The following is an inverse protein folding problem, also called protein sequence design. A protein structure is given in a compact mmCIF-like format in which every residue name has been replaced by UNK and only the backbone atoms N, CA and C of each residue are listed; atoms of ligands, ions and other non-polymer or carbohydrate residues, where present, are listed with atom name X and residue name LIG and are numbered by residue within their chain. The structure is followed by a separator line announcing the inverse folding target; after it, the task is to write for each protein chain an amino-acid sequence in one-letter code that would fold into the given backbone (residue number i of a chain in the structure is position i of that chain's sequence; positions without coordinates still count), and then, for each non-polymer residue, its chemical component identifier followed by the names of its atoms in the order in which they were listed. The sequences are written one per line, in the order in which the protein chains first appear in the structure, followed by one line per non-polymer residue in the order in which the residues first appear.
data_IF_842863007232
#
_entry.id   IF_842863007232
#
_cell.length_a   1.000
_cell.length_b   1.000
_cell.length_c   1.000
_cell.angle_alpha   90.00
_cell.angle_beta   90.00
_cell.angle_gamma   90.00
#
_symmetry.space_group_name_H-M   'P 1'
#
loop_
_entity.id
_entity.type
_entity.pdbx_description
1 polymer ?
#
# COMPACT_ATOMS: atom_id res chain seq x y z
N UNK A 1 68.72 -24.59 9.69
CA UNK A 1 67.18 -25.56 10.08
C UNK A 1 66.41 -24.85 8.92
N UNK A 2 65.50 -25.06 8.20
CA UNK A 2 65.27 -26.38 7.74
C UNK A 2 64.39 -26.10 6.99
N UNK A 3 63.84 -26.58 5.98
CA UNK A 3 62.39 -26.98 5.04
C UNK A 3 62.69 -26.10 3.34
N UNK A 4 62.51 -26.52 2.52
CA UNK A 4 62.09 -27.85 1.46
C UNK A 4 60.55 -27.77 1.45
N UNK A 5 59.90 -27.97 0.76
CA UNK A 5 59.74 -28.45 -0.45
C UNK A 5 58.77 -27.79 -1.44
N UNK A 6 58.87 -28.33 -2.85
CA UNK A 6 57.82 -27.43 -3.59
C UNK A 6 57.18 -28.98 -4.12
N UNK A 7 55.58 -28.61 -4.54
CA UNK A 7 55.53 -29.52 -5.41
C UNK A 7 53.87 -28.42 -6.30
N UNK A 8 53.65 -28.44 -7.55
CA UNK A 8 52.38 -27.59 -7.82
C UNK A 8 51.82 -29.28 -8.52
N UNK A 9 50.44 -28.74 -8.19
CA UNK A 9 49.26 -30.19 -9.02
C UNK A 9 48.01 -29.10 -9.08
N UNK A 10 47.53 -28.92 -10.13
CA UNK A 10 46.65 -28.51 -11.19
C UNK A 10 44.96 -29.60 -10.86
N UNK A 11 43.61 -28.42 -11.41
CA UNK A 11 42.43 -29.42 -11.17
C UNK A 11 41.86 -29.86 -10.08
N UNK A 12 40.67 -29.62 -10.24
CA UNK A 12 39.80 -29.28 -10.43
C UNK A 12 38.49 -28.23 -10.59
N UNK A 13 37.59 -27.89 -11.20
CA UNK A 13 36.35 -27.70 -11.02
C UNK A 13 35.59 -28.08 -10.36
N UNK A 14 34.63 -27.58 -9.00
CA UNK A 14 33.60 -28.04 -8.43
C UNK A 14 32.66 -27.04 -8.03
N UNK A 15 31.56 -27.97 -8.57
CA UNK A 15 29.81 -27.74 -9.15
C UNK A 15 29.35 -26.67 -8.65
N UNK A 16 28.45 -25.71 -8.35
CA UNK A 16 27.49 -25.39 -7.27
C UNK A 16 27.13 -26.10 -6.75
N UNK A 17 26.92 -26.18 -4.98
CA UNK A 17 26.15 -26.45 -3.94
C UNK A 17 24.74 -26.55 -3.73
N UNK A 18 23.88 -27.14 -3.62
CA UNK A 18 22.53 -26.54 -3.66
C UNK A 18 22.37 -26.03 -2.51
N UNK A 19 21.74 -24.55 -2.43
CA UNK A 19 21.71 -24.38 -1.20
C UNK A 19 20.36 -24.64 -0.28
N UNK A 20 20.12 -25.82 0.57
CA UNK A 20 19.08 -26.24 1.26
C UNK A 20 19.90 -27.21 2.40
N UNK A 21 20.85 -26.45 3.52
CA UNK A 21 20.26 -27.02 5.24
C UNK A 21 21.23 -26.55 5.97
N UNK A 22 21.04 -25.09 5.71
CA UNK A 22 21.89 -24.21 7.41
C UNK A 22 21.01 -23.15 7.73
N UNK A 23 19.79 -23.68 8.60
CA UNK A 23 19.08 -23.01 9.34
C UNK A 23 17.87 -23.24 10.04
N UNK A 24 18.45 -24.88 11.24
CA UNK A 24 17.71 -25.75 12.20
C UNK A 24 18.20 -25.08 13.32
N UNK A 25 18.84 -24.02 13.42
CA UNK A 25 19.07 -23.69 14.94
C UNK A 25 18.42 -22.58 15.68
N UNK A 26 17.71 -22.91 16.62
CA UNK A 26 16.71 -22.08 17.64
C UNK A 26 15.89 -22.05 18.41
N UNK A 27 14.65 -22.67 17.85
CA UNK A 27 13.22 -23.28 18.48
C UNK A 27 13.48 -24.85 18.64
N UNK A 28 12.66 -24.86 19.49
CA UNK A 28 12.93 -26.48 20.29
C UNK A 28 12.25 -27.64 19.45
N UNK A 29 12.24 -28.88 20.24
CA UNK A 29 11.57 -30.02 19.36
C UNK A 29 9.90 -29.23 19.01
N UNK A 30 9.62 -28.63 19.41
CA UNK A 30 8.00 -28.45 19.63
C UNK A 30 7.10 -29.71 19.15
N UNK A 31 5.66 -29.27 19.68
CA UNK A 31 4.82 -30.19 20.14
C UNK A 31 4.18 -30.37 19.20
N UNK A 32 3.67 -31.75 18.49
CA UNK A 32 2.69 -32.40 17.17
C UNK A 32 1.21 -31.66 17.57
N UNK A 33 0.87 -31.79 16.50
CA UNK A 33 -0.91 -31.02 16.61
C UNK A 33 -1.42 -32.56 17.36
N UNK A 34 -2.23 -32.03 18.11
CA UNK A 34 -3.56 -33.01 18.80
C UNK A 34 -4.10 -33.78 17.91
N UNK A 35 -4.07 -35.12 17.72
CA UNK A 35 -5.07 -36.17 16.44
C UNK A 35 -6.37 -35.93 16.01
N UNK A 36 -7.04 -34.78 16.75
CA UNK A 36 -8.18 -34.53 16.80
C UNK A 36 -8.58 -33.28 15.89
N UNK A 37 -7.83 -32.15 16.57
CA UNK A 37 -7.26 -30.90 15.73
C UNK A 37 -6.80 -31.03 14.76
N UNK A 38 -5.70 -31.40 14.32
CA UNK A 38 -4.85 -32.67 12.76
C UNK A 38 -5.87 -33.26 11.88
N UNK A 39 -6.98 -33.80 12.74
CA UNK A 39 -7.78 -34.69 11.31
C UNK A 39 -8.94 -33.54 10.99
N UNK A 40 -9.19 -32.65 11.53
CA UNK A 40 -10.38 -31.89 11.20
C UNK A 40 -9.43 -30.58 10.16
N UNK A 41 -8.37 -30.79 10.51
CA UNK A 41 -7.50 -29.73 9.90
C UNK A 41 -6.88 -30.38 8.45
N UNK A 42 -6.71 -31.55 8.36
CA UNK A 42 -6.26 -31.98 7.23
C UNK A 42 -7.78 -32.15 6.46
N UNK A 43 -8.25 -32.83 7.34
CA UNK A 43 -9.88 -32.84 6.45
C UNK A 43 -10.37 -31.47 5.52
N UNK A 44 -9.95 -30.24 6.48
CA UNK A 44 -10.45 -28.96 5.96
C UNK A 44 -9.18 -28.11 4.82
N UNK A 45 -8.30 -29.04 4.80
CA UNK A 45 -6.90 -28.10 3.68
C UNK A 45 -7.15 -29.54 2.89
N UNK A 46 -7.29 -30.26 3.22
CA UNK A 46 -6.75 -31.48 1.84
C UNK A 46 -5.42 -31.92 2.10
N UNK A 47 -4.58 -31.79 2.94
CA UNK A 47 -3.30 -31.87 3.30
C UNK A 47 -3.06 -32.89 4.26
N UNK A 48 -2.14 -33.74 4.15
CA UNK A 48 -1.23 -34.03 5.03
C UNK A 48 -0.68 -33.08 6.33
N UNK A 49 -1.00 -32.99 7.65
CA UNK A 49 -0.15 -32.35 8.56
C UNK A 49 0.55 -32.62 9.29
N UNK A 50 0.83 -33.69 9.36
CA UNK A 50 1.52 -34.75 10.38
C UNK A 50 2.68 -34.26 10.77
N UNK A 51 3.69 -33.26 9.86
CA UNK A 51 5.26 -32.70 9.82
C UNK A 51 5.08 -31.35 11.18
N UNK A 52 3.33 -31.17 10.80
CA UNK A 52 3.49 -29.38 11.64
C UNK A 52 4.19 -29.65 13.28
N UNK A 53 4.59 -28.54 13.59
CA UNK A 53 5.08 -28.56 14.97
C UNK A 53 4.76 -27.29 15.49
N UNK A 54 4.49 -27.04 16.95
CA UNK A 54 3.64 -26.03 17.61
C UNK A 54 4.89 -25.82 18.47
N UNK A 55 5.74 -24.65 18.54
CA UNK A 55 6.46 -24.01 19.43
C UNK A 55 5.84 -22.80 20.17
N UNK A 56 6.26 -23.33 21.58
CA UNK A 56 4.90 -22.18 22.75
C UNK A 56 5.71 -22.55 23.92
N UNK A 57 7.19 -22.77 23.75
CA UNK A 57 8.07 -22.54 24.70
C UNK A 57 8.12 -20.99 25.48
N UNK A 58 9.63 -20.56 26.50
CA UNK A 58 9.45 -19.18 26.53
C UNK A 58 10.79 -18.45 25.29
N UNK A 59 11.17 -19.01 24.30
CA UNK A 59 12.08 -18.82 23.41
C UNK A 59 11.38 -18.25 22.24
N UNK A 60 9.83 -19.10 21.80
CA UNK A 60 8.86 -19.26 20.95
C UNK A 60 8.25 -17.58 21.39
N UNK A 61 8.01 -17.41 22.53
CA UNK A 61 7.46 -16.23 22.91
C UNK A 61 8.50 -15.25 22.58
N UNK A 62 9.86 -14.92 22.78
CA UNK A 62 10.74 -14.22 22.52
C UNK A 62 10.58 -13.60 21.10
N UNK A 63 10.47 -14.75 20.64
CA UNK A 63 10.77 -14.84 19.23
C UNK A 63 9.68 -14.09 18.01
N UNK A 64 8.57 -14.48 19.10
CA UNK A 64 7.38 -13.81 18.26
C UNK A 64 6.71 -12.18 18.61
N UNK A 65 7.39 -11.97 19.85
CA UNK A 65 7.93 -10.39 20.24
C UNK A 65 8.44 -9.29 19.39
N UNK A 66 9.41 -10.21 19.01
CA UNK A 66 10.51 -9.84 18.10
C UNK A 66 9.96 -9.35 17.00
N UNK A 67 8.99 -9.96 17.01
CA UNK A 67 8.89 -9.84 15.22
C UNK A 67 6.74 -9.21 15.33
N UNK A 68 6.36 -8.59 16.44
CA UNK A 68 5.64 -8.19 16.94
C UNK A 68 4.08 -8.89 16.80
N UNK A 69 4.27 -9.99 16.43
CA UNK A 69 3.30 -11.02 15.94
C UNK A 69 2.89 -11.94 17.04
N UNK A 70 1.29 -12.12 16.97
CA UNK A 70 0.74 -12.91 18.06
C UNK A 70 1.18 -14.61 17.97
N UNK A 71 1.19 -14.99 16.50
CA UNK A 71 2.14 -16.21 16.35
C UNK A 71 2.56 -15.74 14.87
N UNK A 72 3.82 -16.83 14.19
CA UNK A 72 3.83 -16.82 12.67
C UNK A 72 4.43 -18.07 12.50
N UNK A 73 4.30 -18.29 11.25
CA UNK A 73 4.89 -19.77 10.81
C UNK A 73 6.38 -19.58 9.67
N UNK A 74 7.06 -20.77 9.64
CA UNK A 74 8.10 -21.06 9.39
C UNK A 74 8.27 -22.21 9.27
N UNK A 75 8.29 -23.03 7.66
CA UNK A 75 7.94 -23.82 7.21
C UNK A 75 6.90 -24.73 7.92
N UNK A 76 7.47 -25.77 8.15
CA UNK A 76 6.34 -26.45 9.01
C UNK A 76 5.80 -26.33 10.42
N UNK A 77 6.99 -25.47 10.95
CA UNK A 77 6.93 -24.86 12.19
C UNK A 77 6.09 -23.83 12.91
N UNK A 78 5.12 -23.53 13.34
CA UNK A 78 4.02 -22.71 14.07
C UNK A 78 4.76 -22.23 15.48
N UNK A 79 4.72 -20.93 15.41
CA UNK A 79 5.29 -20.01 16.45
C UNK A 79 4.49 -19.71 17.48
N UNK A 80 4.04 -19.70 18.41
CA UNK A 80 2.99 -19.11 19.21
C UNK A 80 3.58 -17.84 20.36
N UNK A 81 3.09 -16.85 20.70
CA UNK A 81 3.52 -15.95 21.56
C UNK A 81 2.80 -16.73 23.17
N UNK A 82 3.08 -16.37 24.37
CA UNK A 82 2.91 -16.59 25.55
C UNK A 82 1.25 -16.31 26.12
N UNK A 83 0.92 -15.28 25.15
CA UNK A 83 -0.22 -14.99 25.66
C UNK A 83 -1.75 -15.81 24.26
N UNK A 84 -0.96 -16.23 23.68
CA UNK A 84 -2.02 -17.24 22.69
C UNK A 84 -1.37 -19.05 22.89
N UNK A 85 -1.12 -19.41 23.79
CA UNK A 85 -0.93 -20.67 23.94
C UNK A 85 -2.24 -21.69 23.46
N UNK A 86 -3.16 -21.54 24.00
CA UNK A 86 -4.50 -21.78 24.07
C UNK A 86 -5.23 -21.93 22.85
N UNK A 87 -5.11 -23.18 22.05
CA UNK A 87 -5.99 -23.12 20.51
C UNK A 87 -7.11 -23.67 20.80
N UNK A 88 -7.71 -23.53 22.06
CA UNK A 88 -9.09 -24.72 22.30
C UNK A 88 -10.68 -23.72 21.75
N UNK A 89 -10.12 -22.90 22.53
CA UNK A 89 -11.36 -21.55 22.26
C UNK A 89 -11.47 -21.05 20.61
N UNK A 90 -12.94 -20.48 20.52
CA UNK A 90 -12.69 -20.10 18.70
C UNK A 90 -11.40 -19.25 18.57
N UNK A 91 -11.19 -17.93 18.97
CA UNK A 91 -10.16 -17.42 18.67
C UNK A 91 -8.58 -17.85 18.61
N UNK A 92 -8.29 -18.93 19.27
CA UNK A 92 -7.18 -19.75 19.51
C UNK A 92 -7.25 -20.88 18.20
N UNK A 93 -8.46 -21.54 18.12
CA UNK A 93 -8.51 -22.19 16.65
C UNK A 93 -8.45 -21.42 15.28
N UNK A 94 -8.86 -19.96 15.09
CA UNK A 94 -9.11 -19.25 14.11
C UNK A 94 -7.56 -19.25 14.08
N UNK A 95 -6.62 -18.20 15.02
CA UNK A 95 -5.05 -18.17 14.93
C UNK A 95 -4.67 -19.29 14.56
N UNK A 96 -4.51 -20.49 14.88
CA UNK A 96 -4.45 -22.11 14.27
C UNK A 96 -4.45 -22.31 13.34
N UNK A 97 -5.59 -21.91 12.59
CA UNK A 97 -6.52 -22.34 11.23
C UNK A 97 -5.68 -21.48 10.02
N UNK A 98 -4.98 -20.44 10.91
CA UNK A 98 -4.48 -19.39 9.61
C UNK A 98 -2.86 -19.49 9.51
N UNK A 99 -2.63 -19.69 10.40
CA UNK A 99 -1.00 -20.50 10.41
C UNK A 99 -0.53 -21.74 9.51
N UNK A 100 -1.83 -22.31 9.57
CA UNK A 100 -1.64 -23.51 9.08
C UNK A 100 -2.02 -23.65 7.56
N UNK A 101 -2.77 -22.20 7.16
CA UNK A 101 -2.78 -22.16 5.55
C UNK A 101 -1.43 -21.86 5.05
N UNK A 102 -0.64 -21.15 6.35
CA UNK A 102 0.76 -20.75 5.69
C UNK A 102 1.64 -21.82 5.79
N UNK A 103 1.00 -22.93 6.14
CA UNK A 103 2.39 -23.80 6.38
C UNK A 103 2.29 -24.58 4.71
N UNK A 104 0.54 -24.87 4.38
CA UNK A 104 0.22 -25.49 3.19
C UNK A 104 0.66 -24.60 1.83
N UNK A 105 0.55 -23.32 2.08
CA UNK A 105 1.23 -22.28 1.13
C UNK A 105 2.58 -22.25 0.99
N UNK A 106 3.41 -22.08 2.13
CA UNK A 106 4.87 -22.41 1.70
C UNK A 106 5.27 -23.65 1.20
N UNK A 107 4.60 -24.75 1.45
CA UNK A 107 4.95 -26.16 0.98
C UNK A 107 5.04 -26.35 -0.46
N UNK A 108 3.60 -24.96 -1.07
CA UNK A 108 3.22 -25.12 -2.82
C UNK A 108 4.15 -24.33 -3.47
N UNK A 109 5.17 -24.04 -2.98
CA UNK A 109 6.53 -23.24 -3.42
C UNK A 109 6.49 -21.76 -3.24
N UNK A 110 5.52 -21.04 -2.06
CA UNK A 110 5.26 -20.25 -1.99
C UNK A 110 6.37 -19.94 -0.91
N UNK A 111 7.53 -18.92 -0.83
CA UNK A 111 8.59 -18.28 0.00
C UNK A 111 7.66 -16.85 0.37
N UNK A 112 7.93 -16.86 1.61
CA UNK A 112 7.41 -15.64 2.46
C UNK A 112 5.89 -15.08 2.16
N UNK A 113 4.99 -15.02 3.02
CA UNK A 113 3.84 -14.74 2.90
C UNK A 113 3.64 -13.50 2.45
N UNK A 114 3.03 -13.67 1.09
CA UNK A 114 2.20 -12.32 0.75
C UNK A 114 0.30 -11.58 0.99
N UNK A 115 -0.18 -10.51 1.18
CA UNK A 115 -0.90 -10.44 1.85
C UNK A 115 -2.60 -11.21 1.19
N UNK A 116 -2.14 -11.49 -0.32
CA UNK A 116 -3.05 -12.37 -0.54
C UNK A 116 -3.12 -13.89 0.37
N UNK A 117 -2.12 -14.02 0.54
CA UNK A 117 -1.99 -15.46 1.62
C UNK A 117 -2.68 -14.97 2.68
N UNK A 118 -2.47 -13.77 3.34
CA UNK A 118 -3.19 -13.63 4.41
C UNK A 118 -4.92 -14.08 4.28
N UNK A 119 -5.50 -13.02 3.24
CA UNK A 119 -6.65 -13.12 3.19
C UNK A 119 -7.13 -14.41 2.73
N UNK A 120 -6.21 -15.29 1.85
CA UNK A 120 -7.07 -17.21 1.67
C UNK A 120 -6.70 -17.43 2.73
N UNK A 121 -5.53 -17.69 3.99
CA UNK A 121 -5.74 -18.39 5.42
C UNK A 121 -6.84 -17.68 6.30
N UNK A 122 -7.19 -16.02 6.17
CA UNK A 122 -8.58 -15.43 7.18
C UNK A 122 -10.06 -16.32 6.64
N UNK A 123 -10.03 -16.81 5.44
CA UNK A 123 -11.00 -17.00 4.81
C UNK A 123 -11.45 -18.59 4.63
N UNK A 124 -10.24 -19.19 5.12
CA UNK A 124 -10.06 -20.48 5.70
C UNK A 124 -10.53 -20.91 6.84
N UNK A 125 -10.28 -20.27 7.11
CA UNK A 125 -10.04 -19.54 8.86
C UNK A 125 -11.79 -19.62 9.29
N UNK A 126 -12.34 -18.42 8.55
CA UNK A 126 -14.05 -18.42 9.04
C UNK A 126 -14.84 -19.43 9.13
N UNK A 127 -14.05 -20.14 7.34
CA UNK A 127 -15.18 -21.44 6.78
C UNK A 127 -15.03 -22.37 8.29
N UNK A 128 -13.66 -22.87 8.50
CA UNK A 128 -13.57 -24.02 9.07
C UNK A 128 -14.25 -23.40 10.86
N UNK A 129 -14.16 -22.15 11.08
CA UNK A 129 -15.12 -21.61 12.36
C UNK A 129 -16.19 -21.76 12.38
N UNK A 130 -16.83 -21.73 11.27
CA UNK A 130 -18.44 -21.92 10.49
C UNK A 130 -18.69 -23.45 10.19
N UNK A 131 -17.80 -24.51 10.80
CA UNK A 131 -18.04 -25.83 10.30
C UNK A 131 -18.09 -26.21 9.23
N UNK A 132 -17.21 -25.64 7.97
CA UNK A 132 -17.51 -25.64 6.54
C UNK A 132 -16.37 -26.32 5.54
N UNK A 133 -15.98 -27.03 5.28
CA UNK A 133 -15.13 -27.82 4.58
C UNK A 133 -14.29 -26.70 3.62
N UNK A 134 -13.41 -26.11 3.79
CA UNK A 134 -12.50 -25.45 2.30
C UNK A 134 -12.44 -26.32 1.39
N UNK A 135 -13.67 -25.31 0.44
CA UNK A 135 -12.96 -26.70 -1.07
C UNK A 135 -12.19 -26.70 -1.42
N UNK A 136 -11.71 -27.77 -2.89
CA UNK A 136 -10.46 -27.25 -3.43
C UNK A 136 -10.59 -25.85 -4.13
N UNK A 137 -9.35 -25.40 -3.88
CA UNK A 137 -8.99 -24.52 -4.74
C UNK A 137 -8.89 -24.43 -6.09
N UNK A 138 -9.85 -24.00 -6.88
CA UNK A 138 -9.81 -23.44 -8.16
C UNK A 138 -8.63 -23.20 -8.39
N UNK A 139 -8.12 -24.22 -9.37
CA UNK A 139 -6.84 -24.79 -10.03
C UNK A 139 -7.42 -23.71 -11.03
N UNK A 140 -6.07 -22.82 -11.66
CA UNK A 140 -5.46 -21.69 -12.95
C UNK A 140 -7.14 -22.01 -13.62
N UNK A 141 -7.55 -20.87 -13.66
CA UNK A 141 -8.38 -19.98 -14.94
C UNK A 141 -9.55 -18.61 -13.77
N UNK A 142 -8.28 -17.64 -13.93
CA UNK A 142 -9.03 -16.20 -14.21
C UNK A 142 -7.81 -15.51 -14.03
N UNK A 143 -7.53 -15.12 -15.01
CA UNK A 143 -6.00 -14.04 -15.23
C UNK A 143 -6.24 -13.26 -14.03
N UNK A 144 -5.28 -13.54 -13.44
CA UNK A 144 -4.95 -12.44 -12.37
C UNK A 144 -4.45 -11.10 -13.49
N UNK A 145 -5.54 -10.04 -13.39
CA UNK A 145 -5.62 -8.83 -13.75
C UNK A 145 -4.93 -7.75 -13.10
N UNK A 146 -3.57 -7.84 -13.32
CA UNK A 146 -3.21 -6.39 -12.39
C UNK A 146 -3.34 -5.15 -13.11
N UNK A 147 -3.86 -4.56 -12.09
CA UNK A 147 -4.62 -3.53 -13.00
C UNK A 147 -3.91 -1.91 -12.13
N UNK A 148 -3.71 -2.02 -11.29
CA UNK A 148 -2.22 -0.79 -10.96
C UNK A 148 -1.13 -1.48 -10.35
N UNK A 149 -0.31 -1.08 -11.55
CA UNK A 149 0.73 -2.41 -11.72
C UNK A 149 2.39 -0.85 -10.67
N UNK A 150 2.66 -1.09 -10.00
CA UNK A 150 4.07 -0.58 -9.30
C UNK A 150 5.21 -2.01 -9.72
N UNK A 151 5.58 -1.09 -10.33
CA UNK A 151 7.16 -1.59 -11.08
C UNK A 151 7.83 -0.94 -11.32
N UNK A 152 9.23 -1.76 -11.78
CA UNK A 152 10.44 -1.60 -11.32
C UNK A 152 10.74 -0.45 -12.49
N UNK A 153 11.97 0.04 -12.34
CA UNK A 153 12.54 0.72 -13.48
C UNK A 153 13.72 -0.12 -14.41
N UNK A 154 13.51 0.10 -15.65
CA UNK A 154 14.97 -0.73 -16.52
C UNK A 154 16.50 -1.12 -15.66
N UNK A 155 16.71 -1.63 -16.42
CA UNK A 155 18.68 -2.01 -15.98
C UNK A 155 18.44 -0.75 -16.72
N UNK A 156 19.80 -0.08 -15.56
CA UNK A 156 20.35 1.00 -15.21
C UNK A 156 19.97 2.28 -14.83
N UNK A 157 18.36 2.03 -14.30
CA UNK A 157 17.98 3.24 -13.96
C UNK A 157 18.00 3.11 -12.26
N UNK A 158 17.61 4.73 -12.07
CA UNK A 158 17.28 4.52 -10.49
C UNK A 158 16.54 4.38 -10.13
N UNK A 159 16.15 2.63 -9.34
CA UNK A 159 14.83 2.36 -8.60
C UNK A 159 14.71 3.26 -7.78
N UNK A 160 12.83 2.82 -7.17
CA UNK A 160 12.70 3.67 -6.29
C UNK A 160 11.52 2.74 -5.31
N UNK A 161 12.04 1.00 -6.22
CA UNK A 161 11.09 0.30 -5.08
C UNK A 161 11.28 0.50 -3.75
N UNK A 162 12.67 0.71 -3.35
CA UNK A 162 13.05 0.26 -2.23
C UNK A 162 12.00 0.76 -0.85
N UNK A 163 11.82 2.42 -1.71
CA UNK A 163 10.48 2.95 -0.61
C UNK A 163 8.74 2.77 -0.88
N UNK A 164 9.14 1.67 -1.98
CA UNK A 164 7.59 1.61 -2.12
C UNK A 164 6.54 0.70 -0.46
N UNK A 165 7.24 0.48 -0.08
CA UNK A 165 6.79 0.23 1.92
C UNK A 165 6.44 1.21 2.43
N UNK A 166 7.03 2.36 2.79
CA UNK A 166 6.61 4.07 2.74
C UNK A 166 5.52 4.26 2.30
N UNK A 167 5.19 4.24 1.15
CA UNK A 167 3.78 4.50 0.69
C UNK A 167 2.73 4.02 0.63
N UNK A 168 2.86 2.88 1.24
CA UNK A 168 1.53 1.47 1.31
C UNK A 168 1.68 2.19 2.58
N UNK A 169 2.44 2.39 3.39
CA UNK A 169 2.13 2.47 5.06
C UNK A 169 1.77 3.71 5.09
N UNK A 170 2.29 4.99 4.23
CA UNK A 170 1.31 6.58 4.51
C UNK A 170 -0.27 6.18 3.73
N UNK A 171 -0.16 5.50 2.47
CA UNK A 171 -1.48 5.27 2.04
C UNK A 171 -2.68 4.34 3.11
N UNK A 172 -1.78 3.64 4.28
CA UNK A 172 -2.79 3.13 5.18
C UNK A 172 -2.82 3.92 6.08
N UNK A 173 -2.22 4.82 6.16
CA UNK A 173 -2.03 6.15 7.51
C UNK A 173 -3.66 6.83 7.11
N UNK A 174 -3.41 7.42 5.68
CA UNK A 174 -4.41 8.15 4.97
C UNK A 174 -5.63 7.69 5.14
N UNK A 175 -5.73 6.69 4.62
CA UNK A 175 -7.17 5.73 4.50
C UNK A 175 -8.19 5.04 6.00
N UNK A 176 -8.91 5.13 6.41
CA UNK A 176 -9.21 4.58 7.35
C UNK A 176 -10.34 3.40 6.42
N UNK A 177 -11.05 3.53 5.50
CA UNK A 177 -11.56 2.56 5.33
C UNK A 177 -10.99 1.28 4.06
N UNK A 178 -9.76 1.55 3.72
CA UNK A 178 -9.81 0.63 2.90
C UNK A 178 -7.88 0.62 3.41
N UNK A 179 -7.69 -0.71 3.30
CA UNK A 179 -6.16 -1.18 3.68
C UNK A 179 -5.71 -1.64 2.52
N UNK A 180 -4.34 -0.92 1.80
CA UNK A 180 -3.59 -0.94 0.88
C UNK A 180 -2.28 -2.32 1.32
N UNK A 181 -1.87 -3.18 0.35
CA UNK A 181 -1.06 -3.81 -0.05
C UNK A 181 -0.77 -4.15 -1.53
N UNK A 182 1.01 -4.55 -1.69
CA UNK A 182 1.19 -4.96 -3.14
C UNK A 182 1.25 -6.32 -3.01
N UNK A 183 0.88 -7.08 -4.17
CA UNK A 183 1.23 -8.42 -4.31
C UNK A 183 2.57 -8.94 -4.90
N UNK A 184 2.97 -10.58 -5.17
CA UNK A 184 4.35 -10.56 -5.83
C UNK A 184 4.38 -10.01 -6.54
N UNK A 185 3.64 -9.57 -7.68
CA UNK A 185 3.73 -9.17 -8.84
C UNK A 185 3.94 -7.44 -8.98
N UNK A 186 3.84 -6.78 -7.81
CA UNK A 186 3.99 -5.35 -7.91
C UNK A 186 2.42 -5.13 -7.85
N UNK A 187 1.28 -5.67 -8.07
CA UNK A 187 -0.02 -4.87 -8.42
C UNK A 187 -0.35 -4.28 -6.72
N UNK A 188 -1.26 -3.16 -6.68
CA UNK A 188 -1.64 -2.50 -5.71
C UNK A 188 -2.65 -2.83 -5.51
N UNK A 189 -3.09 -3.83 -4.35
CA UNK A 189 -4.23 -4.15 -3.71
C UNK A 189 -4.70 -3.64 -2.82
N UNK A 190 -6.56 -3.21 -2.63
CA UNK A 190 -7.03 -3.06 -1.33
C UNK A 190 -8.17 -3.97 -0.81
N UNK A 191 -8.20 -4.24 0.48
CA UNK A 191 -9.17 -4.73 0.87
C UNK A 191 -9.88 -3.67 1.59
N UNK A 192 -11.05 -3.35 1.90
CA UNK A 192 -12.21 -2.79 2.68
C UNK A 192 -12.13 -3.30 4.27
N UNK A 193 -12.14 -2.13 5.13
CA UNK A 193 -12.48 -1.95 6.44
C UNK A 193 -14.12 -1.76 6.44
N UNK A 194 -14.80 -2.57 7.10
CA UNK A 194 -16.33 -1.83 7.37
C UNK A 194 -16.61 -1.13 8.10
N UNK A 195 -15.87 -0.87 8.88
CA UNK A 195 -15.76 0.69 10.07
C UNK A 195 -15.34 1.51 9.49
N UNK A 196 -14.83 1.99 8.18
CA UNK A 196 -14.39 2.97 8.26
C UNK A 196 -15.18 3.52 7.00
N UNK A 197 -14.96 5.21 7.32
CA UNK A 197 -15.82 5.95 6.12
C UNK A 197 -15.04 6.02 4.91
N UNK A 198 -15.24 5.76 3.95
CA UNK A 198 -15.14 5.84 2.61
C UNK A 198 -15.14 7.18 2.07
N UNK A 199 -13.73 8.07 1.62
CA UNK A 199 -13.86 8.86 1.06
C UNK A 199 -13.75 9.24 -0.29
N UNK A 200 -13.79 10.17 -1.29
CA UNK A 200 -13.76 10.58 -2.47
C UNK A 200 -12.33 9.53 -3.25
N UNK A 201 -11.17 10.22 -2.25
CA UNK A 201 -9.79 9.02 -2.76
C UNK A 201 -10.10 7.74 -2.88
N UNK A 202 -10.41 6.96 -1.83
CA UNK A 202 -10.92 5.44 -1.40
C UNK A 202 -11.91 4.83 -2.80
N UNK A 203 -12.59 5.56 -2.87
CA UNK A 203 -13.92 5.61 -4.22
C UNK A 203 -12.79 5.16 -5.25
N UNK A 204 -12.04 6.12 -5.87
CA UNK A 204 -11.86 6.11 -6.97
C UNK A 204 -10.27 5.08 -7.22
N UNK A 205 -9.23 4.83 -5.73
CA UNK A 205 -8.32 4.35 -6.02
C UNK A 205 -8.76 2.91 -6.09
N UNK A 206 -9.98 2.32 -5.34
CA UNK A 206 -10.53 0.93 -5.26
C UNK A 206 -10.94 0.99 -6.71
N UNK A 207 -11.57 1.82 -7.51
CA UNK A 207 -11.96 1.48 -8.74
C UNK A 207 -10.91 1.56 -9.73
N UNK A 208 -9.74 1.88 -9.71
CA UNK A 208 -8.80 2.19 -10.22
C UNK A 208 -8.35 0.89 -10.14
N UNK A 209 -7.72 -0.13 -8.79
CA UNK A 209 -7.62 -1.19 -8.41
C UNK A 209 -8.67 -2.22 -8.90
N UNK A 210 -9.84 -1.91 -9.11
CA UNK A 210 -10.48 -3.07 -9.58
C UNK A 210 -11.42 -2.61 -11.45
N UNK A 211 -10.77 -1.83 -12.29
CA UNK A 211 -10.83 -1.76 -13.55
C UNK A 211 -10.35 -2.61 -14.42
N UNK A 212 -10.65 -2.87 -15.47
CA UNK A 212 -10.22 -3.81 -16.68
C UNK A 212 -8.97 -3.02 -16.93
N UNK A 213 -8.12 -2.09 -16.87
CA UNK A 213 -7.18 -1.66 -17.38
C UNK A 213 -5.93 -1.75 -16.85
N UNK A 214 -4.82 -1.92 -17.28
CA UNK A 214 -3.30 -1.74 -16.89
C UNK A 214 -3.01 -0.71 -16.95
N UNK A 215 -2.49 0.28 -15.39
CA UNK A 215 -2.12 0.83 -15.18
C UNK A 215 -0.97 1.34 -14.63
N UNK A 216 0.64 0.89 -15.23
CA UNK A 216 1.53 0.89 -14.42
C UNK A 216 2.27 2.35 -14.14
N UNK A 217 2.54 1.96 -12.92
CA UNK A 217 3.71 3.25 -12.01
C UNK A 217 5.17 2.83 -12.05
N UNK A 218 5.88 3.50 -12.98
CA UNK A 218 7.46 2.90 -13.15
C UNK A 218 8.01 3.59 -11.86
N UNK A 219 8.50 3.33 -10.36
CA UNK A 219 8.81 3.69 -9.55
C UNK A 219 10.51 4.08 -9.38
N UNK A 220 10.70 5.39 -10.28
CA UNK A 220 12.02 6.08 -10.03
C UNK A 220 12.27 6.87 -8.83
N UNK A 221 13.11 7.61 -8.24
CA UNK A 221 13.93 8.08 -7.00
C UNK A 221 14.30 9.19 -7.67
N UNK A 222 14.34 10.39 -6.56
CA UNK A 222 15.04 11.63 -6.68
C UNK A 222 16.01 12.10 -7.87
N UNK A 223 17.14 11.04 -7.93
CA UNK A 223 18.23 10.64 -8.82
C UNK A 223 17.40 10.67 -10.22
N UNK A 224 16.82 10.63 -10.39
CA UNK A 224 15.85 10.14 -11.71
C UNK A 224 16.92 9.01 -12.61
N UNK A 225 16.60 8.68 -13.43
CA UNK A 225 17.49 8.00 -15.00
C UNK A 225 18.33 8.54 -14.74
N UNK A 226 19.26 7.51 -15.06
CA UNK A 226 20.56 7.59 -15.40
C UNK A 226 20.97 8.49 -16.56
N UNK A 227 21.96 9.27 -16.28
CA UNK A 227 22.38 9.95 -17.82
C UNK A 227 23.97 9.36 -18.19
N UNK A 228 23.96 8.89 -19.56
CA UNK A 228 24.74 9.53 -20.62
C UNK A 228 25.17 8.22 -21.58
N UNK A 229 24.41 8.05 -21.89
CA UNK A 229 24.79 7.52 -23.79
C UNK A 229 24.42 8.68 -24.91
N UNK A 230 24.71 8.49 -25.76
CA UNK A 230 24.59 9.91 -27.07
C UNK A 230 23.16 9.50 -27.51
N UNK A 231 22.58 8.31 -27.31
CA UNK A 231 21.72 7.78 -27.79
C UNK A 231 20.19 7.98 -27.09
N UNK A 232 20.06 8.12 -25.76
CA UNK A 232 18.57 8.35 -25.37
C UNK A 232 18.18 9.80 -25.65
N UNK A 233 17.29 9.84 -26.14
CA UNK A 233 16.68 10.82 -26.30
C UNK A 233 15.69 11.58 -24.91
N UNK A 234 16.22 10.76 -23.81
CA UNK A 234 15.35 11.40 -22.53
C UNK A 234 16.03 11.32 -21.54
N UNK A 235 16.91 13.12 -21.52
CA UNK A 235 17.71 13.53 -20.74
C UNK A 235 16.86 14.27 -19.23
N UNK A 236 15.82 13.30 -18.90
CA UNK A 236 14.79 14.29 -18.59
C UNK A 236 14.71 13.35 -16.83
N UNK A 237 15.40 14.10 -15.89
CA UNK A 237 14.89 14.47 -14.40
C UNK A 237 13.36 14.07 -14.22
N UNK A 238 12.52 12.63 -13.60
CA UNK A 238 11.24 13.00 -13.80
C UNK A 238 10.64 13.72 -12.47
N UNK A 239 9.75 14.53 -12.71
CA UNK A 239 9.24 15.58 -11.46
C UNK A 239 8.50 15.37 -11.71
N UNK A 240 7.88 14.41 -10.15
CA UNK A 240 6.69 14.21 -9.93
C UNK A 240 6.40 12.42 -10.51
N UNK A 241 5.96 13.01 -11.94
CA UNK A 241 5.38 12.15 -13.01
C UNK A 241 6.27 12.10 -14.25
N UNK A 242 6.40 10.97 -15.13
CA UNK A 242 6.18 11.45 -16.79
C UNK A 242 5.21 10.50 -17.03
N UNK A 243 3.93 11.18 -17.89
CA UNK A 243 2.72 10.41 -18.17
C UNK A 243 3.51 9.51 -19.33
N UNK A 244 4.33 9.88 -20.69
CA UNK A 244 4.52 9.32 -21.80
C UNK A 244 5.59 8.17 -21.36
N UNK A 245 6.52 7.95 -20.09
CA UNK A 245 7.28 6.98 -19.69
C UNK A 245 7.08 5.79 -18.96
N UNK A 246 5.96 6.87 -18.02
CA UNK A 246 5.00 6.25 -17.08
C UNK A 246 5.95 5.98 -15.85
N UNK A 247 6.76 6.94 -15.89
CA UNK A 247 7.54 6.53 -14.29
C UNK A 247 6.70 7.82 -13.53
N UNK A 248 7.26 7.49 -12.18
CA UNK A 248 6.52 8.46 -10.76
C UNK A 248 7.97 8.43 -9.94
N UNK A 249 8.14 9.57 -10.16
CA UNK A 249 9.49 9.69 -9.05
C UNK A 249 8.70 9.50 -7.60
N UNK A 250 9.27 8.31 -6.45
CA UNK A 250 8.79 8.21 -5.60
C UNK A 250 8.95 9.05 -4.23
N UNK A 251 9.84 9.57 -4.62
CA UNK A 251 10.42 10.29 -3.04
C UNK A 251 9.84 11.79 -3.62
N UNK A 252 9.30 12.51 -4.64
CA UNK A 252 8.55 13.32 -4.55
C UNK A 252 6.99 13.33 -4.03
N UNK A 253 6.46 11.94 -4.55
CA UNK A 253 5.24 11.73 -3.89
C UNK A 253 5.40 11.75 -2.87
N UNK A 254 6.30 10.62 -1.88
CA UNK A 254 6.82 10.88 -0.53
C UNK A 254 7.00 11.71 0.51
N UNK A 255 7.51 13.38 -0.60
CA UNK A 255 7.65 14.84 -0.08
C UNK A 255 6.51 15.33 -0.06
N UNK A 256 5.60 15.16 -0.55
CA UNK A 256 4.06 15.81 -0.67
C UNK A 256 3.51 15.82 0.26
N UNK A 257 2.33 16.36 0.65
CA UNK A 257 1.24 16.63 2.00
C UNK A 257 0.23 15.31 1.82
N UNK A 258 -0.54 14.79 2.48
CA UNK A 258 -1.22 13.68 1.99
C UNK A 258 -2.83 14.13 1.32
N UNK A 259 -3.19 15.53 1.12
CA UNK A 259 -3.45 15.98 0.28
C UNK A 259 -3.47 16.23 -1.29
N UNK A 260 -2.13 16.57 -1.02
CA UNK A 260 -1.22 16.38 -2.55
C UNK A 260 -0.98 15.32 -2.83
N UNK A 261 -0.64 14.68 -2.10
CA UNK A 261 -0.18 12.83 -2.68
C UNK A 261 -1.67 12.27 -2.91
N UNK A 262 -2.58 12.15 -2.45
CA UNK A 262 -4.13 11.61 -2.85
C UNK A 262 -4.18 12.63 -4.55
N UNK A 263 -4.18 13.90 -4.22
CA UNK A 263 -4.16 14.67 -5.55
C UNK A 263 -3.38 13.84 -6.78
N UNK A 264 -2.08 14.24 -6.30
CA UNK A 264 -1.20 13.16 -7.42
C UNK A 264 -1.68 12.10 -8.08
N UNK A 265 -1.64 11.01 -6.82
CA UNK A 265 -1.93 9.60 -7.56
C UNK A 265 -2.96 9.50 -8.21
N UNK A 266 -4.20 10.23 -8.50
CA UNK A 266 -5.94 10.27 -8.52
C UNK A 266 -5.26 10.86 -9.81
N UNK A 267 -4.93 12.05 -10.26
CA UNK A 267 -4.01 12.78 -11.13
C UNK A 267 -3.56 11.41 -12.55
N UNK A 268 -2.51 11.18 -11.87
CA UNK A 268 -1.38 10.02 -12.47
C UNK A 268 -2.73 8.79 -13.29
N UNK A 269 -3.47 8.14 -12.27
CA UNK A 269 -4.58 7.13 -12.68
C UNK A 269 -5.02 7.43 -13.70
N UNK A 270 -5.77 8.74 -13.08
CA UNK A 270 -7.25 8.79 -13.99
C UNK A 270 -6.75 9.44 -15.52
N UNK A 271 -5.52 10.14 -15.42
CA UNK A 271 -4.77 10.20 -16.95
C UNK A 271 -5.06 9.03 -17.50
N UNK A 272 -3.70 8.31 -17.20
CA UNK A 272 -3.67 6.92 -17.80
C UNK A 272 -4.92 6.06 -17.85
N UNK A 273 -5.65 6.16 -17.24
CA UNK A 273 -7.18 4.89 -17.45
C UNK A 273 -7.85 5.41 -18.23
N UNK A 274 -7.98 7.33 -18.31
CA UNK A 274 -8.84 7.73 -19.58
C UNK A 274 -8.10 7.75 -21.07
N UNK A 275 -6.81 7.38 -21.08
CA UNK A 275 -6.15 7.61 -22.25
C UNK A 275 -6.17 5.60 -22.45
N UNK A 276 -6.93 5.47 -23.90
CA UNK A 276 -7.14 4.70 -24.68
C UNK A 276 -5.29 3.76 -24.89
N UNK A 277 -5.69 2.49 -24.79
CA UNK A 277 -4.04 1.56 -24.54
C UNK A 277 -2.68 2.53 -23.72
N UNK A 278 -3.18 2.93 -23.05
CA UNK A 278 -1.84 3.80 -22.88
C UNK A 278 -0.60 2.91 -22.44
N UNK A 279 -0.81 1.69 -21.50
CA UNK A 279 0.08 0.62 -21.28
C UNK A 279 1.53 0.66 -22.72
N UNK A 280 0.55 0.54 -23.62
CA UNK A 280 1.19 0.35 -24.94
C UNK A 280 1.81 1.42 -25.88
N UNK A 281 1.50 2.49 -25.16
CA UNK A 281 1.82 4.08 -25.70
C UNK A 281 2.95 3.70 -24.67
N UNK A 282 3.28 3.78 -23.96
CA UNK A 282 4.44 4.22 -23.30
C UNK A 282 5.98 3.86 -23.73
N UNK A 283 6.87 5.23 -24.01
CA UNK A 283 8.16 4.96 -24.44
C UNK A 283 7.68 5.53 -25.96
N UNK A 284 7.24 6.18 -26.54
CA UNK A 284 6.22 7.03 -27.50
C UNK A 284 6.77 8.55 -27.45
N UNK A 285 6.65 8.75 -28.64
CA UNK A 285 6.98 10.37 -28.26
C UNK A 285 6.01 11.29 -28.63
N UNK A 286 4.28 10.84 -28.34
CA UNK A 286 3.51 11.91 -28.79
C UNK A 286 2.14 11.49 -27.42
N UNK A 287 2.23 13.17 -27.50
CA UNK A 287 0.48 13.84 -26.30
C UNK A 287 0.13 14.12 -27.57
N UNK A 288 -1.58 13.34 -27.52
CA UNK A 288 -2.38 13.37 -28.52
C UNK A 288 -3.50 14.03 -27.82
N UNK A 289 -4.33 13.80 -28.71
CA UNK A 289 -6.40 14.78 -28.18
C UNK A 289 -6.53 13.55 -26.80
N UNK A 290 -6.05 11.71 -26.86
CA UNK A 290 -6.65 11.31 -26.23
C UNK A 290 -5.95 11.70 -24.75
N UNK A 291 -4.63 12.09 -24.69
CA UNK A 291 -3.81 12.52 -23.12
C UNK A 291 -4.66 14.07 -23.24
N UNK A 292 -5.26 14.54 -23.65
CA UNK A 292 -5.36 15.91 -23.59
C UNK A 292 -7.16 15.82 -22.42
N UNK A 293 -7.78 14.76 -23.11
CA UNK A 293 -9.24 14.58 -22.73
C UNK A 293 -8.71 13.75 -21.26
N UNK A 294 -7.76 13.31 -21.31
CA UNK A 294 -7.66 12.44 -19.90
C UNK A 294 -6.94 13.78 -18.92
N UNK A 295 -5.82 14.35 -18.93
CA UNK A 295 -5.61 15.58 -18.54
C UNK A 295 -6.84 16.19 -18.01
N UNK A 296 -7.52 16.37 -18.66
CA UNK A 296 -8.74 17.29 -18.05
C UNK A 296 -9.96 16.44 -16.77
N UNK A 297 -9.49 15.09 -17.48
CA UNK A 297 -10.71 14.64 -16.35
C UNK A 297 -10.08 14.46 -15.28
N UNK A 298 -8.54 13.96 -15.48
CA UNK A 298 -7.36 13.87 -14.22
C UNK A 298 -7.29 15.35 -12.88
N UNK A 299 -7.82 16.69 -14.01
CA UNK A 299 -7.84 18.13 -13.21
C UNK A 299 -9.31 17.68 -12.83
N UNK A 300 -10.35 17.89 -13.07
CA UNK A 300 -11.51 17.36 -12.64
C UNK A 300 -11.18 16.45 -11.42
N UNK A 301 -10.97 15.36 -11.69
CA UNK A 301 -10.87 14.27 -10.53
C UNK A 301 -10.42 15.02 -9.02
N UNK A 302 -8.89 15.87 -9.46
CA UNK A 302 -8.58 16.71 -8.04
C UNK A 302 -9.54 17.56 -7.66
N UNK A 303 -10.28 18.28 -8.15
CA UNK A 303 -11.20 19.52 -7.75
C UNK A 303 -12.34 18.59 -6.77
N UNK A 304 -12.53 17.14 -7.31
CA UNK A 304 -13.62 16.68 -6.86
C UNK A 304 -13.00 16.02 -5.72
N UNK A 305 -11.80 15.47 -5.32
CA UNK A 305 -11.15 15.34 -3.81
C UNK A 305 -11.28 16.20 -3.29
N UNK A 306 -11.17 17.58 -3.61
CA UNK A 306 -10.83 18.56 -2.97
C UNK A 306 -12.02 19.33 -2.28
N UNK A 307 -13.40 19.01 -2.92
CA UNK A 307 -14.71 19.12 -2.52
C UNK A 307 -14.87 18.34 -1.38
N UNK A 308 -14.63 17.24 -1.19
CA UNK A 308 -15.13 16.11 -0.40
C UNK A 308 -13.90 16.15 0.66
N UNK A 309 -12.93 16.71 0.35
CA UNK A 309 -12.09 16.65 1.72
C UNK A 309 -12.06 17.94 2.63
N UNK A 310 -12.50 18.67 1.73
CA UNK A 310 -12.96 20.17 2.61
C UNK A 310 -14.56 20.37 2.87
N UNK A 311 -15.22 19.43 2.24
CA UNK A 311 -17.06 19.05 2.71
C UNK A 311 -17.36 20.23 2.07
N UNK A 312 -16.99 20.59 0.68
CA UNK A 312 -17.54 22.27 -0.20
C UNK A 312 -17.74 21.39 -1.54
N UNK A 313 -19.18 20.95 -1.55
CA UNK A 313 -19.29 20.73 -2.93
C UNK A 313 -19.28 22.12 -3.93
N UNK A 314 -19.33 23.21 -3.85
CA UNK A 314 -19.49 24.19 -4.60
C UNK A 314 -18.11 25.03 -4.93
N UNK A 315 -17.08 24.20 -4.38
CA UNK A 315 -15.74 24.63 -4.85
C UNK A 315 -15.15 24.47 -5.89
N UNK A 316 -14.63 25.88 -6.62
CA UNK A 316 -14.77 25.51 -8.49
C UNK A 316 -13.28 25.86 -8.78
N UNK A 317 -12.83 25.31 -9.46
CA UNK A 317 -11.52 25.75 -10.25
C UNK A 317 -11.47 27.73 -10.94
N UNK A 318 -10.59 28.07 -10.27
CA UNK A 318 -10.12 29.16 -10.98
C UNK A 318 -8.88 29.52 -12.45
N UNK A 319 -8.18 28.23 -12.13
CA UNK A 319 -6.91 27.94 -13.08
C UNK A 319 -6.92 26.50 -12.80
N UNK A 320 -7.20 25.50 -13.65
CA UNK A 320 -6.43 23.60 -13.48
C UNK A 320 -5.12 23.60 -13.84
N UNK A 321 -4.52 24.30 -14.23
CA UNK A 321 -3.03 24.36 -14.49
C UNK A 321 -2.68 24.66 -13.57
N UNK A 322 -2.90 25.77 -12.57
CA UNK A 322 -1.90 25.75 -11.83
C UNK A 322 -2.68 25.23 -10.34
N UNK A 323 -3.58 24.63 -10.56
CA UNK A 323 -4.36 23.99 -9.42
C UNK A 323 -4.70 25.32 -8.27
N UNK A 324 -5.42 25.98 -8.91
CA UNK A 324 -6.36 27.21 -8.29
C UNK A 324 -7.67 26.80 -7.98
N UNK A 325 -8.20 26.76 -6.88
CA UNK A 325 -9.72 26.33 -6.86
C UNK A 325 -10.26 27.88 -5.39
N UNK A 326 -11.40 28.08 -6.06
CA UNK A 326 -12.26 29.11 -5.17
C UNK A 326 -13.00 28.29 -4.15
N UNK A 327 -13.32 28.23 -2.81
CA UNK A 327 -13.87 27.73 -1.78
C UNK A 327 -15.45 28.59 -2.26
N UNK A 328 -16.70 27.85 -1.70
CA UNK A 328 -17.57 28.49 -1.68
C UNK A 328 -17.55 29.57 -0.81
N UNK A 329 -16.71 29.57 0.51
CA UNK A 329 -16.41 31.18 1.31
C UNK A 329 -15.90 32.40 0.32
N UNK A 330 -15.53 31.99 -0.45
CA UNK A 330 -14.69 32.74 -1.22
C UNK A 330 -13.10 33.14 -0.99
N UNK A 331 -12.23 32.02 -0.57
CA UNK A 331 -11.09 31.26 -0.28
C UNK A 331 -10.62 30.97 -1.36
N UNK A 332 -9.01 31.44 -1.51
CA UNK A 332 -8.06 30.73 -2.55
C UNK A 332 -7.79 29.17 -1.71
N UNK A 333 -7.93 28.30 -2.56
CA UNK A 333 -6.94 27.25 -2.74
C UNK A 333 -6.06 26.93 -3.67
N UNK A 334 -4.54 27.11 -3.13
CA UNK A 334 -3.57 26.79 -4.56
C UNK A 334 -2.88 25.50 -3.59
N UNK A 335 -2.67 25.31 -4.72
CA UNK A 335 -1.40 23.55 -4.47
C UNK A 335 0.23 24.25 -4.79
N UNK A 336 1.01 24.26 -4.14
CA UNK A 336 2.43 25.14 -3.98
C UNK A 336 3.05 23.78 -4.24
N UNK A 337 4.48 23.72 -5.02
CA UNK A 337 5.09 22.65 -5.39
C UNK A 337 6.45 23.66 -4.96
N UNK A 338 7.43 22.83 -4.44
CA UNK A 338 9.05 23.36 -3.96
C UNK A 338 9.80 22.16 -4.24
N UNK A 339 11.32 22.92 -4.38
CA UNK A 339 12.25 22.14 -4.99
C UNK A 339 13.08 21.85 -3.43
N UNK A 340 13.56 20.97 -3.11
CA UNK A 340 14.17 20.27 -1.77
C UNK A 340 15.96 20.43 -2.17
N UNK A 341 16.33 21.10 -1.16
CA UNK A 341 17.80 21.68 -1.65
C UNK A 341 18.57 20.38 -0.48
N UNK A 342 20.03 20.37 -0.55
CA UNK A 342 20.83 19.77 0.23
C UNK A 342 20.75 18.29 0.21
N UNK A 343 20.70 17.54 1.52
CA UNK A 343 20.57 15.87 1.60
C UNK A 343 19.08 15.36 0.76
N UNK A 344 18.10 16.24 0.34
CA UNK A 344 16.68 16.35 -0.66
C UNK A 344 16.89 16.75 -1.80
N UNK A 345 18.29 17.45 -2.45
CA UNK A 345 18.32 18.11 -3.56
C UNK A 345 17.76 16.15 -4.74
N UNK A 346 16.71 16.78 -5.79
CA UNK A 346 15.98 16.70 -6.66
C UNK A 346 14.89 16.36 -5.83
N UNK A 347 14.79 16.31 -4.98
CA UNK A 347 13.42 16.04 -4.48
C UNK A 347 12.00 17.34 -4.94
N UNK A 348 10.58 17.12 -5.37
CA UNK A 348 10.00 18.20 -5.16
C UNK A 348 8.55 17.84 -4.87
N UNK A 349 8.78 18.92 -3.47
CA UNK A 349 7.30 18.15 -2.24
C UNK A 349 6.09 19.19 -3.10
N UNK A 350 5.23 19.19 -2.76
CA UNK A 350 3.59 19.47 -3.32
C UNK A 350 3.21 19.81 -1.84
N UNK A 351 2.17 21.03 -1.70
CA UNK A 351 0.81 21.12 -0.54
C UNK A 351 0.00 21.91 -1.06
N UNK A 352 -0.83 21.43 -0.37
CA UNK A 352 -1.82 22.60 -1.00
C UNK A 352 -2.45 23.57 0.71
N UNK A 353 -2.38 24.96 0.35
CA UNK A 353 -2.42 25.97 1.33
C UNK A 353 -4.00 27.01 0.80
N UNK A 354 -4.04 27.49 1.81
CA UNK A 354 -5.59 27.95 1.62
C UNK A 354 -5.63 30.03 2.28
N UNK A 355 -6.09 30.76 1.47
CA UNK A 355 -5.36 32.03 1.45
C UNK A 355 -7.10 32.56 1.91
N UNK A 356 -6.73 33.37 2.70
CA UNK A 356 -8.34 33.60 3.55
C UNK A 356 -8.83 34.75 2.75
N UNK A 357 -10.04 34.88 2.48
CA UNK A 357 -10.24 36.12 1.36
C UNK A 357 -10.74 37.54 2.73
N UNK A 358 -10.35 38.88 2.06
CA UNK A 358 -10.39 39.79 3.48
C UNK A 358 -8.77 39.80 4.16
N UNK A 359 -8.74 38.70 4.99
CA UNK A 359 -7.52 38.93 5.84
C UNK A 359 -5.87 38.58 4.86
N UNK A 360 -5.97 38.03 3.58
CA UNK A 360 -5.24 37.24 3.35
C UNK A 360 -4.30 36.40 3.85
N UNK A 361 -4.85 35.61 5.12
CA UNK A 361 -4.26 35.23 6.10
C UNK A 361 -3.67 33.35 5.25
N UNK A 362 -2.54 32.37 5.17
CA UNK A 362 -2.28 31.73 4.38
C UNK A 362 -2.31 30.50 6.08
N UNK A 363 -2.86 29.51 5.92
CA UNK A 363 -3.07 28.32 6.45
C UNK A 363 -3.08 26.90 5.45
N UNK A 364 -2.50 25.48 6.11
CA UNK A 364 -2.44 24.47 5.67
C UNK A 364 -3.58 23.94 5.54
N UNK A 365 -3.72 22.86 4.79
CA UNK A 365 -5.33 22.24 4.29
C UNK A 365 -6.03 21.81 5.25
N UNK A 366 -5.64 21.19 6.03
CA UNK A 366 -5.73 20.79 7.13
C UNK A 366 -6.37 21.78 8.22
N UNK A 367 -5.37 22.80 8.71
CA UNK A 367 -6.05 23.84 9.84
C UNK A 367 -7.47 24.58 8.86
N UNK A 368 -7.51 24.79 7.47
CA UNK A 368 -8.72 24.96 7.16
C UNK A 368 -9.63 24.09 6.88
N UNK A 369 -9.80 22.92 6.65
CA UNK A 369 -10.19 22.04 6.93
C UNK A 369 -11.07 22.06 8.31
N UNK A 370 -10.44 22.00 9.38
CA UNK A 370 -11.01 22.12 10.30
C UNK A 370 -11.21 23.44 10.76
N UNK A 371 -11.04 24.77 10.31
CA UNK A 371 -11.73 25.94 10.71
C UNK A 371 -12.81 25.85 9.68
N UNK A 372 -13.49 25.38 9.10
CA UNK A 372 -14.38 24.48 8.12
C UNK A 372 -15.30 23.81 9.08
N UNK A 373 -14.97 22.96 9.36
CA UNK A 373 -15.72 22.19 10.46
C UNK A 373 -15.98 22.64 11.70
N UNK A 374 -15.26 23.85 12.56
CA UNK A 374 -15.64 24.51 13.65
C UNK A 374 -16.73 25.32 13.12
N UNK A 375 -16.73 26.23 12.43
CA UNK A 375 -18.15 27.33 11.55
C UNK A 375 -18.82 26.29 11.07
N UNK A 376 -19.18 24.93 10.44
CA UNK A 376 -20.35 24.24 10.58
C UNK A 376 -20.87 23.83 11.77
N UNK A 377 -20.07 23.26 12.95
CA UNK A 377 -20.29 23.02 14.05
C UNK A 377 -21.30 23.87 14.90
N UNK A 378 -20.66 25.14 15.03
CA UNK A 378 -21.56 26.38 15.15
C UNK A 378 -22.38 26.63 14.75
N UNK A 379 -23.03 26.70 13.58
CA UNK A 379 -23.92 26.95 12.82
C UNK A 379 -24.80 26.02 13.08
N UNK A 380 -24.69 24.51 13.39
CA UNK A 380 -25.37 23.47 13.72
C UNK A 380 -26.11 23.35 14.99
N UNK A 381 -25.45 24.31 16.09
CA UNK A 381 -25.91 24.43 17.46
C UNK A 381 -26.95 25.03 17.47
N UNK A 382 -27.98 24.76 17.89
CA UNK A 382 -29.25 25.02 18.64
C UNK A 382 -29.06 26.44 19.15
N UNK A 383 -29.92 27.57 18.44
CA UNK A 383 -30.10 28.83 19.23
C UNK A 383 -30.48 28.91 20.56
N UNK A 384 -29.40 28.86 21.72
CA UNK A 384 -29.41 29.25 22.83
C UNK A 384 -31.17 29.73 23.00
N UNK A 385 -32.48 28.92 23.49
CA UNK A 385 -33.71 29.84 23.48
C UNK A 385 -33.20 31.06 24.79
N UNK A 386 -33.21 32.37 24.12
CA UNK A 386 -33.65 32.96 25.78
C UNK A 386 -34.44 32.54 26.62
N UNK A 387 -34.08 32.14 28.01
CA UNK A 387 -34.53 31.97 29.52
C UNK A 387 -35.46 32.97 29.17
N UNK A 388 -37.11 32.63 29.58
CA UNK A 388 -37.70 33.48 29.95
C UNK A 388 -37.82 34.08 31.28
N UNK A 389 -37.99 35.54 31.16
CA UNK A 389 -37.72 36.19 32.60
C UNK A 389 -38.83 35.66 33.67
N UNK A 390 -38.13 35.15 34.85
CA UNK A 390 -39.09 34.58 35.82
C UNK A 390 -40.09 35.50 35.94
N UNK A 391 -41.12 34.82 36.49
CA UNK A 391 -42.09 35.79 37.00
C UNK A 391 -42.05 36.62 38.14
N UNK A 392 -41.72 38.25 37.78
CA UNK A 392 -41.79 39.18 38.95
C UNK A 392 -43.06 38.68 39.98
N UNK A 393 -42.65 38.48 41.11
CA UNK A 393 -43.92 38.13 42.37
C UNK A 393 -44.56 40.05 43.04
N UNK A 394 -45.20 39.79 43.07
CA UNK A 394 -46.37 40.49 43.78
C UNK A 394 -46.33 41.60 44.81
#
# INVERSE_FOLDING_TARGET
MSSRLALARRESASAPVPLDTRARSGLGAGRALDPVTRSAMETAFGTDLSAVRIHADARADSAARALGAQAYTRGNDIVLSAAHRDLSDTSGRALLSHELAHVVQQRSGGGRPAPAHEAAAHAAASAIASGRTAGPQPGAAQSVQRRVEIRDVGKGEHSGMGRVPELIERLNAISTALIFSIDTDGALQCTENPYGTMTEFDKRIRDFIRSSTVLPLRMTNRHGLMRNDRHSPYDIKVTGDSFIAGYVDIDDVLATDDAALQGRLIHYLTERNATRRYAERMGGDELDKDYNSGHEKALTAERDLLRDYLGDPKLRALDFEQRIFRSSRGDTIIRRTRHLHGKQEGVYSARYEAVIRGTGEKMTLEAYKALLERERAAKAAPAATPAAPGPVGP
#
